data_IF_828069907958
#
_entry.id   IF_828069907958
#
_cell.length_a   1.000
_cell.length_b   1.000
_cell.length_c   1.000
_cell.angle_alpha   90.00
_cell.angle_beta   90.00
_cell.angle_gamma   90.00
#
_symmetry.space_group_name_H-M   'P 1'
#
loop_
_entity.id
_entity.type
_entity.pdbx_description
1 polymer ?
#
# COMPACT_ATOMS: atom_id res chain seq x y z
N UNK A 1 21.58 -3.96 -17.82
CA UNK A 1 22.24 -2.54 -17.60
C UNK A 1 21.92 -2.67 -16.22
N UNK A 2 22.82 -2.51 -15.13
CA UNK A 2 22.36 -3.26 -13.73
C UNK A 2 21.30 -2.73 -13.10
N UNK A 3 20.70 -3.67 -12.01
CA UNK A 3 20.30 -3.51 -10.96
C UNK A 3 20.49 -2.05 -10.36
N UNK A 4 18.73 -1.56 -9.57
CA UNK A 4 19.08 -0.54 -8.88
C UNK A 4 17.64 -1.03 -8.26
N UNK A 5 17.93 -0.51 -6.75
CA UNK A 5 16.64 -0.43 -5.56
C UNK A 5 16.58 -1.34 -4.35
N UNK A 6 17.99 -1.93 -4.01
CA UNK A 6 17.70 -2.83 -2.44
C UNK A 6 17.92 -0.86 -1.56
N UNK A 7 16.64 -0.38 -1.08
CA UNK A 7 16.96 0.56 -0.13
C UNK A 7 15.44 1.56 -0.61
N UNK A 8 14.60 1.50 -1.66
CA UNK A 8 13.82 2.05 -2.01
C UNK A 8 12.23 2.25 -1.25
N UNK A 9 11.76 3.30 -0.47
CA UNK A 9 10.81 2.62 0.16
C UNK A 9 9.59 2.37 -0.70
N UNK A 10 8.08 2.34 -0.46
CA UNK A 10 7.09 1.79 -0.64
C UNK A 10 6.74 3.08 -1.18
N UNK A 11 6.81 4.69 -0.42
CA UNK A 11 6.23 5.44 -0.96
C UNK A 11 6.71 6.58 -2.01
N UNK A 12 8.41 6.09 -2.12
CA UNK A 12 8.83 5.90 -3.27
C UNK A 12 8.68 6.09 -4.47
N UNK A 13 8.89 4.36 -4.31
CA UNK A 13 8.14 3.50 -5.32
C UNK A 13 6.90 3.98 -6.08
N UNK A 14 5.82 4.31 -5.25
CA UNK A 14 4.65 4.96 -5.45
C UNK A 14 4.88 6.28 -6.22
N UNK A 15 5.57 6.99 -6.38
CA UNK A 15 5.88 8.34 -6.97
C UNK A 15 6.63 8.33 -7.98
N UNK A 16 7.29 7.17 -8.33
CA UNK A 16 8.24 6.08 -9.49
C UNK A 16 7.09 6.13 -10.47
N UNK A 17 6.32 5.09 -9.68
CA UNK A 17 5.50 4.46 -10.67
C UNK A 17 4.07 5.17 -11.14
N UNK A 18 3.45 6.69 -10.50
CA UNK A 18 3.11 7.78 -10.73
C UNK A 18 3.72 8.67 -11.99
N UNK A 19 4.71 8.91 -11.82
CA UNK A 19 5.44 9.36 -13.00
C UNK A 19 5.72 8.38 -13.74
N UNK A 20 5.87 7.64 -14.17
CA UNK A 20 5.79 6.17 -15.07
C UNK A 20 4.60 6.41 -15.52
N UNK A 21 3.20 6.37 -15.41
CA UNK A 21 2.26 6.42 -15.71
C UNK A 21 2.35 7.49 -16.38
N UNK A 22 2.02 8.81 -15.87
CA UNK A 22 2.16 9.61 -16.70
C UNK A 22 2.73 10.15 -18.01
N UNK A 23 4.19 9.10 -18.25
CA UNK A 23 5.02 9.32 -18.99
C UNK A 23 4.36 8.45 -19.93
N UNK A 24 3.73 7.00 -19.17
CA UNK A 24 3.16 5.43 -20.43
C UNK A 24 2.16 6.29 -21.60
N UNK A 25 1.19 7.28 -20.31
CA UNK A 25 -0.08 7.88 -20.89
C UNK A 25 -0.08 8.68 -21.80
N UNK A 26 0.99 9.96 -22.17
CA UNK A 26 1.52 11.11 -22.97
C UNK A 26 2.35 10.21 -23.55
N UNK A 27 2.64 9.29 -23.89
CA UNK A 27 3.59 8.93 -25.12
C UNK A 27 2.36 7.57 -25.79
N UNK A 28 1.64 7.31 -25.41
CA UNK A 28 1.03 6.18 -25.99
C UNK A 28 -0.46 6.60 -25.86
N UNK A 29 -0.63 7.55 -25.48
CA UNK A 29 -2.46 8.16 -25.01
C UNK A 29 -2.95 7.60 -23.81
N UNK A 30 -3.96 8.69 -23.82
CA UNK A 30 -4.59 8.40 -22.64
C UNK A 30 -6.10 7.25 -22.27
N UNK A 31 -5.89 6.46 -23.41
CA UNK A 31 -7.33 5.85 -23.89
C UNK A 31 -6.18 3.84 -24.21
N UNK A 32 -4.89 4.22 -23.70
CA UNK A 32 -4.21 3.06 -24.38
C UNK A 32 -4.52 2.13 -23.18
N UNK A 33 -4.04 0.70 -24.16
CA UNK A 33 -4.27 0.00 -22.62
C UNK A 33 -2.22 -0.11 -21.93
N UNK A 34 -1.51 1.10 -22.44
CA UNK A 34 -0.61 1.02 -21.56
C UNK A 34 -0.34 2.12 -20.65
N UNK A 35 -0.75 2.79 -20.82
CA UNK A 35 -1.96 3.66 -19.71
C UNK A 35 -2.53 3.21 -19.23
N UNK A 36 -3.12 2.22 -19.47
CA UNK A 36 -4.09 1.56 -17.98
C UNK A 36 -3.57 0.91 -17.60
N UNK A 37 -2.62 -0.16 -17.89
CA UNK A 37 -1.79 -0.69 -17.05
C UNK A 37 -0.58 -0.34 -16.21
N UNK A 38 0.09 0.94 -16.94
CA UNK A 38 0.45 1.89 -15.71
C UNK A 38 -0.05 2.19 -14.22
N UNK A 39 -1.36 2.61 -14.56
CA UNK A 39 -2.25 3.17 -13.41
C UNK A 39 -3.03 2.03 -12.98
N UNK A 40 -2.75 0.22 -13.12
CA UNK A 40 -3.32 -1.02 -12.52
C UNK A 40 -1.79 -1.08 -11.49
N UNK A 41 -0.57 -0.67 -11.98
CA UNK A 41 0.52 -1.04 -11.22
C UNK A 41 0.54 0.36 -10.01
N UNK A 42 -0.42 1.34 -10.06
CA UNK A 42 0.22 2.26 -9.16
C UNK A 42 -1.42 2.10 -8.37
N UNK A 43 -2.32 1.83 -8.51
CA UNK A 43 -3.20 1.25 -8.11
C UNK A 43 -3.13 -0.10 -7.16
N UNK A 44 -1.98 -1.36 -7.42
CA UNK A 44 -1.91 -2.10 -6.46
C UNK A 44 -0.92 -2.07 -5.07
N UNK A 45 -0.18 -0.96 -5.92
CA UNK A 45 1.12 -0.64 -4.61
C UNK A 45 0.50 0.57 -3.40
N UNK A 46 -0.83 1.73 -4.00
CA UNK A 46 -1.50 1.96 -2.91
C UNK A 46 -2.24 1.33 -2.38
N UNK A 47 -2.40 0.06 -2.64
CA UNK A 47 -3.60 -0.74 -1.98
C UNK A 47 -2.93 -1.81 -1.18
N UNK A 48 -1.36 -2.11 -1.66
CA UNK A 48 -0.48 -2.21 -0.25
C UNK A 48 0.23 -1.57 0.90
N UNK A 49 0.33 0.07 0.29
CA UNK A 49 0.49 0.77 1.59
C UNK A 49 -1.14 1.02 2.27
N UNK A 50 -1.85 1.13 1.76
CA UNK A 50 -3.13 0.50 2.59
C UNK A 50 -3.31 -0.24 3.67
N UNK A 51 -2.90 -1.69 3.00
CA UNK A 51 -3.20 -2.85 3.78
C UNK A 51 -1.98 -2.73 4.86
N UNK A 52 -0.81 -2.57 4.49
CA UNK A 52 0.04 -2.15 5.73
C UNK A 52 0.18 -1.19 6.89
N UNK A 53 -0.88 -0.32 6.49
CA UNK A 53 -1.44 0.92 7.46
C UNK A 53 -2.38 0.54 8.02
N UNK A 54 -3.17 -0.60 7.69
CA UNK A 54 -4.16 -1.49 8.39
C UNK A 54 -3.91 -1.84 9.43
N UNK A 55 -2.70 -2.44 9.21
CA UNK A 55 -2.26 -3.89 9.69
C UNK A 55 -1.25 -2.87 11.01
N UNK A 56 -1.09 -1.71 11.31
CA UNK A 56 0.06 -1.23 12.48
C UNK A 56 -1.53 -1.49 13.59
N UNK A 57 -1.42 -2.30 14.45
CA UNK A 57 -2.04 -2.39 15.73
C UNK A 57 -2.04 -1.25 16.71
N UNK A 58 -2.86 -0.67 17.20
CA UNK A 58 -2.70 0.54 17.78
C UNK A 58 -2.25 0.05 19.74
N UNK A 59 -2.05 1.02 20.42
CA UNK A 59 -1.65 0.52 21.60
C UNK A 59 -2.61 -0.31 22.58
N UNK A 60 -3.81 0.03 22.21
CA UNK A 60 -5.39 -0.45 23.01
C UNK A 60 -4.98 -2.11 22.28
N UNK A 61 -5.28 -2.55 21.17
CA UNK A 61 -5.16 -3.20 20.76
C UNK A 61 -3.90 -4.60 21.14
N UNK A 62 -2.76 -3.86 21.08
CA UNK A 62 -1.61 -4.35 21.57
C UNK A 62 -1.93 -5.05 23.21
N UNK A 63 -2.34 -4.06 23.82
CA UNK A 63 -2.77 -4.32 25.41
C UNK A 63 -4.10 -5.71 25.28
N UNK A 64 -4.77 -5.49 24.53
CA UNK A 64 -5.52 -6.91 24.50
C UNK A 64 -5.16 -7.47 23.90
N UNK A 65 -4.46 -8.08 22.77
CA UNK A 65 -3.70 -9.43 23.00
C UNK A 65 -3.26 -9.78 23.80
N UNK A 66 -2.39 -8.95 25.13
CA UNK A 66 -1.52 -9.28 25.96
C UNK A 66 -2.22 -9.62 27.35
N UNK A 67 -3.41 -8.87 27.11
CA UNK A 67 -4.37 -9.08 27.89
C UNK A 67 -6.23 -9.25 28.03
N UNK A 68 -5.72 -10.49 27.63
CA UNK A 68 -7.82 -10.70 27.08
C UNK A 68 -8.90 -10.92 27.67
N UNK A 69 -8.59 -10.39 29.01
CA UNK A 69 -8.85 -10.72 30.11
C UNK A 69 -9.16 -9.61 30.41
N UNK A 70 -8.66 -8.71 30.52
CA UNK A 70 -9.14 -7.22 31.19
C UNK A 70 -10.28 -6.79 30.80
N UNK A 71 -10.56 -5.84 31.69
CA UNK A 71 -12.52 -5.14 31.53
C UNK A 71 -12.26 -4.29 30.15
N UNK A 72 -11.49 -3.97 29.63
CA UNK A 72 -11.66 -3.08 28.44
C UNK A 72 -11.66 -4.07 27.09
N UNK A 73 -11.28 -5.56 27.32
CA UNK A 73 -10.89 -6.22 26.08
C UNK A 73 -11.43 -7.04 26.20
N UNK A 74 -12.36 -7.97 26.70
CA UNK A 74 -13.26 -8.72 26.86
C UNK A 74 -14.99 -8.21 25.82
N UNK A 75 -14.52 -9.68 24.56
CA UNK A 75 -15.26 -9.76 24.21
C UNK A 75 -16.54 -11.10 24.02
N UNK A 76 -17.74 -10.48 24.07
CA UNK A 76 -19.07 -11.35 24.47
C UNK A 76 -19.35 -12.20 23.24
N UNK A 77 -19.57 -13.42 22.89
CA UNK A 77 -20.52 -13.85 21.72
C UNK A 77 -21.53 -13.54 22.26
N UNK A 78 -22.29 -12.34 20.83
CA UNK A 78 -23.69 -12.49 20.94
C UNK A 78 -24.45 -13.12 19.87
#
# INVERSE_FOLDING_TARGET
MTQAKEGITIEQRLDDLVNQAHAACGENGMMSGECATAWDAVEEVQAEISHRRSDVKTAFNLYCDENPDAAECRVYDV
#
